data_IF_511498573158
#
_entry.id   IF_511498573158
#
_cell.length_a   1.000
_cell.length_b   1.000
_cell.length_c   1.000
_cell.angle_alpha   90.00
_cell.angle_beta   90.00
_cell.angle_gamma   90.00
#
_symmetry.space_group_name_H-M   'P 1'
#
loop_
_entity.id
_entity.type
_entity.pdbx_description
1 polymer ?
#
# COMPACT_ATOMS: atom_id res chain seq x y z
N UNK A 1 -0.30 8.98 6.45
CA UNK A 1 1.19 8.85 7.86
C UNK A 1 2.04 8.07 6.82
N UNK A 2 3.11 8.82 6.74
CA UNK A 2 4.37 8.48 5.79
C UNK A 2 5.01 7.45 6.71
N UNK A 3 5.17 6.35 5.82
CA UNK A 3 5.99 5.11 6.17
C UNK A 3 7.47 5.30 6.05
N UNK A 4 8.37 4.86 6.70
CA UNK A 4 9.88 5.00 6.54
C UNK A 4 10.06 4.12 5.04
N UNK A 5 9.59 3.22 4.38
CA UNK A 5 9.86 2.67 3.06
C UNK A 5 8.81 1.58 2.60
N UNK A 6 9.23 1.25 1.54
CA UNK A 6 8.40 0.27 -0.02
C UNK A 6 7.89 -0.86 1.33
N UNK A 7 9.09 -1.62 1.95
CA UNK A 7 8.55 -2.65 3.07
C UNK A 7 8.02 -2.72 4.26
N UNK A 8 8.03 -1.55 4.78
CA UNK A 8 7.12 -1.10 5.95
C UNK A 8 5.57 -0.77 5.73
N UNK A 9 5.19 -0.13 3.94
CA UNK A 9 4.01 -0.42 3.52
C UNK A 9 3.57 -1.77 2.98
N UNK A 10 4.73 -2.80 2.52
CA UNK A 10 4.36 -4.00 2.28
C UNK A 10 4.10 -4.99 3.45
N UNK A 11 4.90 -4.79 4.54
CA UNK A 11 4.34 -5.44 6.13
C UNK A 11 2.76 -4.89 6.26
N UNK A 12 2.85 -3.85 6.29
CA UNK A 12 0.94 -3.64 6.96
C UNK A 12 0.01 -4.14 5.93
N UNK A 13 0.31 -3.77 4.41
CA UNK A 13 -0.32 -4.72 3.48
C UNK A 13 -0.89 -6.08 3.76
N UNK A 14 0.43 -6.84 3.70
CA UNK A 14 0.53 -8.38 4.02
C UNK A 14 -0.08 -8.38 5.67
N UNK A 15 0.37 -7.71 6.44
CA UNK A 15 -0.55 -8.17 7.73
C UNK A 15 -2.04 -8.37 7.84
N UNK A 16 -3.34 -7.01 7.00
CA UNK A 16 -3.88 -6.45 6.68
C UNK A 16 -4.64 -7.93 5.38
N UNK A 17 -3.95 -8.36 4.73
CA UNK A 17 -4.16 -9.58 3.60
C UNK A 17 -4.45 -10.69 4.64
N UNK A 18 -3.33 -11.12 5.40
CA UNK A 18 -3.51 -12.31 5.87
C UNK A 18 -5.03 -12.43 6.73
N UNK A 19 -5.39 -11.12 7.06
CA UNK A 19 -6.64 -11.16 8.22
C UNK A 19 -7.98 -10.81 7.03
N UNK A 20 -7.76 -11.39 5.48
CA UNK A 20 -8.62 -11.93 5.03
C UNK A 20 -9.53 -10.39 4.50
N UNK A 21 -8.45 -9.52 4.60
CA UNK A 21 -9.35 -8.20 4.18
C UNK A 21 -8.95 -7.99 2.41
N UNK A 22 -9.77 -7.58 1.66
CA UNK A 22 -9.12 -7.18 -0.15
C UNK A 22 -8.77 -5.62 -0.20
N UNK A 23 -7.27 -5.63 0.40
CA UNK A 23 -6.48 -4.85 0.34
C UNK A 23 -5.64 -4.81 -1.39
N UNK A 24 -5.42 -3.51 -1.29
CA UNK A 24 -4.71 -3.23 -2.53
C UNK A 24 -4.05 -1.81 -2.37
N UNK A 25 -2.87 -1.30 -3.21
CA UNK A 25 -2.31 0.06 -3.07
C UNK A 25 -2.81 1.07 -3.89
N UNK A 26 -3.31 2.17 -3.35
CA UNK A 26 -3.37 3.19 -4.71
C UNK A 26 -2.20 3.53 -4.89
N UNK A 27 -1.52 4.31 -6.39
CA UNK A 27 -0.57 4.99 -6.57
C UNK A 27 -1.14 5.76 -7.78
N UNK A 28 -0.37 7.13 -6.92
CA UNK A 28 -0.84 8.58 -7.83
C UNK A 28 0.30 9.49 -8.05
N UNK A 29 0.79 10.48 -8.82
CA UNK A 29 1.37 11.61 -8.86
C UNK A 29 1.22 12.36 -7.09
N UNK A 30 1.98 13.10 -6.17
CA UNK A 30 1.75 13.99 -5.61
C UNK A 30 1.99 15.37 -6.11
N UNK A 31 1.50 16.87 -5.16
CA UNK A 31 1.57 17.63 -5.72
C UNK A 31 3.15 18.30 -6.06
N UNK A 32 4.11 17.67 -5.80
CA UNK A 32 5.42 18.04 -5.48
C UNK A 32 5.92 17.35 -6.68
N UNK A 33 5.15 16.52 -7.41
CA UNK A 33 5.41 15.48 -8.49
C UNK A 33 6.41 13.94 -8.20
N UNK A 34 6.47 13.64 -6.86
CA UNK A 34 6.59 12.47 -6.36
C UNK A 34 5.40 11.37 -6.57
N UNK A 35 6.03 10.04 -6.72
CA UNK A 35 5.01 8.78 -6.91
C UNK A 35 4.67 8.50 -5.58
N UNK A 36 3.23 9.03 -5.47
CA UNK A 36 2.58 8.21 -3.53
C UNK A 36 2.43 6.76 -3.88
N UNK A 37 2.13 5.52 -3.35
CA UNK A 37 1.96 4.38 -3.11
C UNK A 37 1.32 4.17 -1.77
N UNK A 38 -0.14 4.13 -1.47
CA UNK A 38 -0.64 4.12 -0.31
C UNK A 38 -1.98 3.56 0.08
N UNK A 39 -2.03 2.91 0.75
CA UNK A 39 -3.43 2.35 1.61
C UNK A 39 -4.28 3.17 2.37
N UNK A 40 -5.50 3.03 2.52
CA UNK A 40 -6.79 3.55 3.76
C UNK A 40 -6.97 2.15 4.13
N UNK A 41 -6.66 2.25 5.64
CA UNK A 41 -6.91 1.40 6.71
C UNK A 41 -7.56 2.23 7.62
N UNK A 42 -8.98 1.61 8.46
CA UNK A 42 -9.26 2.10 9.54
C UNK A 42 -9.80 1.31 10.69
N UNK A 43 -9.21 2.23 11.14
CA UNK A 43 -8.69 1.95 12.84
C UNK A 43 -10.54 1.52 13.53
N UNK A 44 -10.90 0.31 13.59
CA UNK A 44 -11.64 0.00 13.97
C UNK A 44 -11.31 0.05 15.47
N UNK A 45 -13.10 0.29 15.94
CA UNK A 45 -13.15 0.34 18.27
C UNK A 45 -12.61 1.60 18.40
N UNK A 46 -11.58 3.08 17.46
CA UNK A 46 -11.26 4.36 18.12
C UNK A 46 -12.45 4.82 18.48
N UNK A 47 -12.86 5.22 19.56
CA UNK A 47 -13.32 6.08 20.28
C UNK A 47 -15.36 6.16 19.94
N UNK A 48 -15.94 4.82 19.68
CA UNK A 48 -17.40 4.38 19.29
C UNK A 48 -18.01 5.46 17.98
N UNK A 49 -17.01 5.80 17.20
CA UNK A 49 -17.47 6.46 16.45
C UNK A 49 -16.89 6.07 15.15
N UNK A 50 -17.66 4.77 14.49
CA UNK A 50 -17.27 3.73 13.26
C UNK A 50 -15.97 4.07 12.33
N UNK A 51 -14.95 4.40 13.34
CA UNK A 51 -13.49 4.19 13.07
C UNK A 51 -12.73 5.41 12.28
N UNK A 52 -11.22 5.82 12.65
CA UNK A 52 -10.69 6.57 11.79
C UNK A 52 -10.25 6.04 10.05
N UNK A 53 -10.26 6.76 9.33
CA UNK A 53 -9.81 5.98 8.24
C UNK A 53 -8.32 7.06 8.45
N UNK A 54 -7.16 6.37 8.54
CA UNK A 54 -5.86 6.30 8.30
C UNK A 54 -5.22 5.79 7.05
N UNK A 55 -4.86 7.02 6.58
CA UNK A 55 -3.99 6.77 5.21
C UNK A 55 -2.32 6.31 5.34
N UNK A 56 -1.99 5.23 5.07
CA UNK A 56 -0.75 4.67 5.63
C UNK A 56 0.11 4.83 3.54
N UNK A 57 1.18 5.81 3.76
CA UNK A 57 1.71 6.00 2.53
C UNK A 57 3.32 5.99 2.55
N UNK A 58 3.68 5.50 1.25
CA UNK A 58 5.21 5.59 0.76
C UNK A 58 5.68 6.13 -0.52
N UNK A 59 6.28 7.27 0.10
CA UNK A 59 6.58 8.42 -1.34
C UNK A 59 8.19 7.56 -2.33
N UNK A 60 8.11 7.76 -2.83
CA UNK A 60 8.94 7.69 -3.92
C UNK A 60 9.21 8.72 -5.33
N UNK A 61 10.71 8.63 -5.43
CA UNK A 61 11.09 9.57 -6.60
C UNK A 61 10.78 9.40 -8.16
N UNK A 62 10.47 7.78 -7.91
CA UNK A 62 10.59 7.20 -9.40
C UNK A 62 9.36 6.34 -8.95
N UNK A 63 8.40 6.52 -10.19
CA UNK A 63 7.43 5.52 -10.65
C UNK A 63 7.76 3.79 -10.21
N UNK A 64 7.32 3.22 -9.44
CA UNK A 64 7.47 1.55 -9.13
C UNK A 64 7.31 0.98 -10.61
N UNK A 65 7.81 -0.02 -11.24
CA UNK A 65 7.71 -0.63 -12.35
C UNK A 65 7.45 -1.72 -11.96
N UNK A 66 5.86 -1.91 -12.33
CA UNK A 66 4.95 -3.52 -12.32
C UNK A 66 3.33 -2.87 -11.46
N UNK A 67 2.34 -4.36 -11.50
CA UNK A 67 1.26 -4.28 -11.51
C UNK A 67 0.94 -4.59 -9.42
N UNK A 68 1.44 -5.33 -9.29
CA UNK A 68 1.74 -6.03 -7.53
C UNK A 68 3.01 -5.50 -7.33
N UNK A 69 2.20 -5.66 -5.82
CA UNK A 69 3.48 -5.88 -4.60
C UNK A 69 3.56 -7.15 -4.21
N UNK A 70 4.36 -7.62 -4.58
CA UNK A 70 4.79 -8.93 -3.66
C UNK A 70 5.42 -9.17 -2.85
N UNK A 71 5.15 -9.99 -1.80
CA UNK A 71 5.33 -10.23 -0.65
C UNK A 71 6.17 -12.08 0.06
N UNK A 72 6.93 -12.19 0.22
CA UNK A 72 7.48 -13.72 0.51
C UNK A 72 7.86 -13.66 2.11
N UNK A 73 7.15 -14.35 3.06
CA UNK A 73 7.68 -14.64 4.06
C UNK A 73 8.36 -15.64 4.56
N UNK A 74 8.16 -16.56 3.56
CA UNK A 74 8.59 -18.17 4.04
C UNK A 74 10.31 -18.46 4.65
N UNK A 75 11.26 -17.59 4.15
CA UNK A 75 12.62 -18.01 4.63
C UNK A 75 13.60 -16.72 4.94
N UNK A 76 13.52 -15.16 4.47
CA UNK A 76 13.66 -14.26 4.08
C UNK A 76 12.80 -13.55 4.03
N UNK A 77 12.11 -12.32 4.63
CA UNK A 77 11.44 -11.52 4.04
C UNK A 77 11.96 -10.60 2.70
N UNK A 78 10.85 -11.01 1.49
CA UNK A 78 11.40 -10.06 0.32
C UNK A 78 10.02 -9.79 0.08
N UNK A 79 10.38 -8.24 -0.97
CA UNK A 79 9.34 -7.53 -1.12
C UNK A 79 9.57 -7.36 -2.44
N UNK A 80 8.69 -7.49 -3.73
CA UNK A 80 9.45 -7.20 -4.89
C UNK A 80 8.00 -6.55 -5.52
N UNK A 81 8.22 -5.67 -6.77
CA UNK A 81 7.71 -5.10 -7.70
C UNK A 81 7.52 -5.74 -8.86
N UNK A 82 6.46 -6.38 -9.07
CA UNK A 82 6.13 -7.08 -10.77
C UNK A 82 4.77 -7.09 -11.17
N UNK A 83 5.23 -7.16 -12.77
CA UNK A 83 4.18 -7.56 -13.15
C UNK A 83 2.68 -8.42 -13.51
N UNK A 84 2.98 -9.84 -12.61
CA UNK A 84 1.71 -10.76 -12.71
C UNK A 84 2.39 -11.20 -11.05
N UNK A 85 1.63 -12.25 -11.10
CA UNK A 85 1.61 -12.87 -9.24
C UNK A 85 2.22 -14.34 -9.45
N UNK A 86 2.90 -14.57 -7.77
CA UNK A 86 3.57 -15.80 -7.80
C UNK A 86 2.94 -16.77 -6.66
N UNK A 87 2.89 -18.03 -7.15
CA UNK A 87 2.26 -18.96 -6.50
C UNK A 87 2.99 -19.10 -4.81
N UNK A 88 2.23 -19.01 -4.01
CA UNK A 88 3.17 -18.96 -2.56
C UNK A 88 3.81 -17.42 -1.72
N UNK A 89 3.20 -16.57 -2.89
CA UNK A 89 3.17 -15.01 -2.10
C UNK A 89 2.21 -14.02 -2.03
N UNK A 90 2.22 -13.57 -1.12
CA UNK A 90 0.87 -12.43 -0.84
C UNK A 90 1.19 -11.53 -2.33
N UNK A 91 0.25 -10.77 -3.07
CA UNK A 91 0.42 -10.69 -3.84
C UNK A 91 -0.86 -9.28 -3.66
N UNK A 92 -0.31 -7.80 -3.58
CA UNK A 92 -1.24 -6.88 -3.58
C UNK A 92 -1.14 -6.06 -5.10
N UNK A 93 -2.39 -6.17 -5.22
CA UNK A 93 -2.40 -5.19 -6.48
C UNK A 93 -2.07 -3.70 -6.63
N UNK A 94 -1.53 -3.02 -7.19
CA UNK A 94 -1.28 -1.28 -7.13
C UNK A 94 -1.97 -0.98 -8.40
N UNK A 95 -3.32 -0.18 -8.16
CA UNK A 95 -4.13 1.13 -8.35
C UNK A 95 -3.97 1.78 -8.64
N UNK A 96 -3.63 2.23 -10.39
CA UNK A 96 -3.34 3.79 -10.58
C UNK A 96 -4.13 4.69 -10.50
N UNK A 97 -3.88 5.61 -9.81
CA UNK A 97 -5.27 6.66 -10.34
C UNK A 97 -5.32 7.93 -10.99
N UNK A 98 -5.76 8.13 -11.48
CA UNK A 98 -5.89 9.74 -12.80
C UNK A 98 -5.27 10.23 -11.97
N UNK A 99 -5.71 10.42 -10.86
CA UNK A 99 -5.18 12.17 -9.77
C UNK A 99 -5.69 11.68 -8.46
N UNK A 100 -4.96 12.32 -7.45
CA UNK A 100 -4.88 12.37 -5.81
C UNK A 100 -6.38 12.16 -5.39
N UNK A 101 -6.56 11.21 -4.56
CA UNK A 101 -8.40 11.56 -3.93
C UNK A 101 -8.43 12.74 -3.36
N UNK A 102 -9.50 13.23 -3.18
CA UNK A 102 -9.63 14.81 -3.10
C UNK A 102 -9.37 15.04 -1.26
N UNK A 103 -9.75 13.51 -0.63
CA UNK A 103 -9.49 13.93 0.67
C UNK A 103 -8.23 13.27 1.40
N UNK A 104 -6.75 13.65 0.12
CA UNK A 104 -5.99 13.06 0.51
C UNK A 104 -4.76 14.84 -0.08
N UNK A 105 -4.06 15.34 0.84
CA UNK A 105 -3.72 16.50 0.47
C UNK A 105 -1.90 16.14 0.58
N UNK A 106 -1.29 15.64 -0.64
CA UNK A 106 -0.33 15.51 -0.84
C UNK A 106 0.54 15.52 -2.46
#
# INVERSE_FOLDING_TARGET
MEVEGLDSLARFAASMSSMGYPIYIMSFKGRDGSYIYGLLAVLKDYYKMYGIPVFYYYRNKSELKGKYLLINLTSKEQVRVEDGIRPGWIHIPIIKLKRSPEFIDL
#
